data_IF_211727518757
#
_entry.id   IF_211727518757
#
_cell.length_a   1.000
_cell.length_b   1.000
_cell.length_c   1.000
_cell.angle_alpha   90.00
_cell.angle_beta   90.00
_cell.angle_gamma   90.00
#
_symmetry.space_group_name_H-M   'P 1'
#
loop_
_entity.id
_entity.type
_entity.pdbx_description
1 polymer ?
#
# COMPACT_ATOMS: atom_id res chain seq x y z
N UNK A 1 12.54 -79.39 21.43
CA UNK A 1 11.98 -77.67 20.42
C UNK A 1 12.76 -76.85 20.80
N UNK A 2 14.00 -76.29 19.79
CA UNK A 2 14.02 -75.05 20.16
C UNK A 2 13.72 -73.64 19.54
N UNK A 3 12.89 -73.11 20.81
CA UNK A 3 12.37 -71.98 20.24
C UNK A 3 13.37 -70.80 19.70
N UNK A 4 13.39 -70.72 18.06
CA UNK A 4 14.63 -70.08 17.63
C UNK A 4 13.80 -68.49 17.73
N UNK A 5 14.37 -68.02 18.75
CA UNK A 5 13.65 -66.38 18.89
C UNK A 5 14.25 -65.50 17.50
N UNK A 6 13.61 -65.78 16.44
CA UNK A 6 13.61 -64.58 15.31
C UNK A 6 14.26 -63.21 16.35
N UNK A 7 15.61 -62.86 15.95
CA UNK A 7 16.02 -61.36 16.48
C UNK A 7 15.80 -60.56 14.74
N UNK A 8 14.72 -60.03 14.70
CA UNK A 8 14.42 -59.45 13.80
C UNK A 8 15.26 -58.21 14.06
N UNK A 9 16.54 -57.73 13.61
CA UNK A 9 16.85 -56.59 13.45
C UNK A 9 16.18 -55.70 12.21
N UNK A 10 15.25 -55.93 12.94
CA UNK A 10 14.12 -54.20 11.77
C UNK A 10 15.22 -53.17 11.23
N UNK A 11 15.44 -53.49 10.45
CA UNK A 11 16.66 -52.60 9.62
C UNK A 11 15.36 -51.66 9.37
N UNK A 12 15.46 -50.72 9.87
CA UNK A 12 14.11 -49.54 8.88
C UNK A 12 15.67 -48.98 8.34
N UNK A 13 15.19 -49.19 6.88
CA UNK A 13 15.54 -48.44 5.81
C UNK A 13 14.93 -47.08 5.94
N UNK A 14 15.94 -45.78 5.93
CA UNK A 14 15.50 -44.72 6.42
C UNK A 14 16.07 -44.02 5.19
N UNK A 15 15.18 -43.51 4.28
CA UNK A 15 15.37 -42.69 3.04
C UNK A 15 15.41 -40.86 3.26
N UNK A 16 16.29 -40.51 2.98
CA UNK A 16 16.25 -38.46 2.92
C UNK A 16 15.18 -38.51 1.53
N UNK A 17 14.44 -38.23 2.19
CA UNK A 17 12.92 -37.83 0.93
C UNK A 17 13.16 -35.88 0.66
N UNK A 18 14.06 -36.07 -0.40
CA UNK A 18 14.34 -34.22 -0.88
C UNK A 18 12.95 -33.67 -2.10
N UNK A 19 12.18 -34.47 -2.31
CA UNK A 19 11.09 -34.04 -3.50
C UNK A 19 10.47 -32.50 -3.40
N UNK A 20 10.96 -32.33 -2.01
CA UNK A 20 10.44 -30.21 -1.64
C UNK A 20 11.27 -29.62 -2.39
N UNK A 21 12.75 -29.95 -3.09
CA UNK A 21 13.53 -29.17 -3.49
C UNK A 21 12.94 -29.05 -5.00
N UNK A 22 12.91 -28.26 -5.45
CA UNK A 22 12.85 -28.07 -7.30
C UNK A 22 14.31 -27.71 -7.57
N UNK A 23 14.42 -28.71 -8.23
CA UNK A 23 15.93 -28.46 -9.42
C UNK A 23 17.36 -28.45 -8.34
N UNK A 24 18.60 -28.49 -8.91
CA UNK A 24 20.21 -28.61 -8.35
C UNK A 24 20.37 -27.62 -8.47
N UNK A 25 20.34 -27.10 -7.12
CA UNK A 25 20.40 -25.85 -6.92
C UNK A 25 22.24 -25.36 -6.32
N UNK A 26 22.78 -24.60 -7.20
CA UNK A 26 24.27 -24.48 -7.41
C UNK A 26 24.70 -23.23 -6.15
N UNK A 27 23.53 -22.78 -5.54
CA UNK A 27 23.61 -21.53 -4.82
C UNK A 27 23.72 -21.49 -3.67
N UNK A 28 24.77 -20.37 -2.89
CA UNK A 28 25.06 -20.19 -1.43
C UNK A 28 23.65 -19.49 -0.70
N UNK A 29 22.51 -20.67 -0.45
CA UNK A 29 21.60 -20.02 0.05
C UNK A 29 21.22 -20.74 1.42
N UNK A 30 22.54 -21.14 2.04
CA UNK A 30 22.28 -21.86 3.35
C UNK A 30 22.95 -20.89 4.81
N UNK A 31 22.66 -21.20 5.54
CA UNK A 31 22.93 -20.83 6.80
C UNK A 31 22.98 -22.02 8.00
N UNK A 32 24.46 -21.81 9.25
CA UNK A 32 24.46 -22.82 10.34
C UNK A 32 23.35 -22.44 10.97
N UNK A 33 22.74 -23.01 12.05
CA UNK A 33 22.00 -23.07 12.84
C UNK A 33 21.73 -23.79 14.09
N UNK A 34 20.98 -23.19 15.25
CA UNK A 34 21.50 -24.51 16.40
C UNK A 34 20.04 -24.74 16.49
N UNK A 35 19.47 -25.89 16.85
CA UNK A 35 17.78 -26.72 16.50
C UNK A 35 17.81 -27.09 18.22
N UNK A 36 16.59 -26.71 18.80
CA UNK A 36 16.19 -26.59 19.76
C UNK A 36 15.17 -28.00 19.47
N UNK A 37 16.05 -28.86 19.62
CA UNK A 37 15.75 -30.92 19.93
C UNK A 37 13.84 -31.23 20.91
N UNK A 38 13.80 -30.70 21.87
CA UNK A 38 12.65 -29.95 22.94
C UNK A 38 11.60 -30.39 21.98
N UNK A 39 11.63 -29.13 20.77
CA UNK A 39 9.95 -28.66 20.06
C UNK A 39 10.20 -29.75 18.86
N UNK A 40 11.05 -30.80 18.82
CA UNK A 40 10.12 -32.05 18.04
C UNK A 40 9.96 -33.19 18.37
N UNK A 41 10.13 -33.29 19.62
CA UNK A 41 9.71 -34.24 20.45
C UNK A 41 8.13 -33.83 21.67
N UNK A 42 7.38 -33.87 20.15
CA UNK A 42 5.80 -33.35 20.21
C UNK A 42 4.97 -34.75 20.80
N UNK A 43 4.18 -34.61 22.02
CA UNK A 43 3.01 -35.67 22.40
C UNK A 43 2.63 -36.36 21.22
N UNK A 44 2.00 -34.98 20.50
CA UNK A 44 1.58 -35.27 19.25
C UNK A 44 1.80 -36.24 18.40
N UNK A 45 1.61 -37.45 17.91
CA UNK A 45 1.41 -38.68 17.18
C UNK A 45 2.09 -38.09 15.78
N UNK A 46 0.78 -37.54 15.15
CA UNK A 46 0.72 -36.85 13.84
C UNK A 46 1.45 -35.89 13.76
N UNK A 47 1.68 -34.78 14.37
CA UNK A 47 3.06 -34.08 14.51
C UNK A 47 4.34 -34.47 14.45
N UNK A 48 4.75 -35.70 15.70
CA UNK A 48 5.91 -36.00 15.56
C UNK A 48 5.78 -36.87 14.22
N UNK A 49 5.36 -37.48 13.65
CA UNK A 49 5.78 -38.26 12.39
C UNK A 49 5.71 -37.37 11.04
N UNK A 50 5.36 -36.45 11.25
CA UNK A 50 5.88 -35.18 10.01
C UNK A 50 7.43 -34.70 10.22
N UNK A 51 7.68 -34.46 11.47
CA UNK A 51 8.90 -34.16 11.82
C UNK A 51 10.11 -34.88 11.47
N UNK A 52 9.90 -36.27 12.41
CA UNK A 52 10.40 -37.53 12.76
C UNK A 52 10.53 -38.64 11.62
N UNK A 53 11.79 -39.33 11.56
CA UNK A 53 11.70 -40.88 10.73
C UNK A 53 12.70 -41.96 11.56
N UNK A 54 12.43 -43.05 11.26
CA UNK A 54 13.53 -43.92 12.23
C UNK A 54 12.77 -44.18 13.87
N UNK A 55 11.54 -43.67 13.79
CA UNK A 55 10.87 -43.97 15.49
C UNK A 55 10.51 -45.87 16.10
N UNK A 56 10.91 -46.04 16.79
CA UNK A 56 10.67 -47.26 17.44
C UNK A 56 10.62 -47.26 19.12
N UNK A 57 9.77 -48.22 19.03
CA UNK A 57 10.10 -48.61 21.02
C UNK A 57 11.41 -48.27 21.77
N UNK A 58 12.71 -48.88 21.36
CA UNK A 58 13.81 -49.24 20.90
C UNK A 58 14.89 -48.76 20.30
N UNK A 59 14.24 -47.24 19.44
CA UNK A 59 14.96 -46.29 18.73
C UNK A 59 16.45 -45.79 19.78
N UNK A 60 17.17 -46.21 19.19
CA UNK A 60 18.62 -45.11 19.87
C UNK A 60 19.17 -44.09 19.07
N UNK A 61 18.52 -44.27 17.61
CA UNK A 61 19.05 -43.57 16.69
C UNK A 61 17.18 -43.02 16.19
N UNK A 62 17.38 -41.50 15.93
CA UNK A 62 15.96 -41.43 15.11
C UNK A 62 16.57 -40.57 13.90
N UNK A 63 15.96 -39.58 13.19
CA UNK A 63 16.10 -38.45 12.13
C UNK A 63 15.15 -37.43 12.13
N UNK A 64 15.65 -36.61 11.91
CA UNK A 64 14.59 -34.72 11.66
C UNK A 64 14.84 -34.81 10.19
N UNK A 65 13.56 -34.97 9.84
CA UNK A 65 13.62 -34.69 8.07
C UNK A 65 14.15 -33.44 7.61
N UNK A 66 14.40 -33.64 6.24
CA UNK A 66 14.72 -32.18 5.66
C UNK A 66 13.44 -31.24 5.22
N UNK A 67 13.86 -30.57 4.63
CA UNK A 67 12.77 -29.90 4.45
C UNK A 67 11.25 -29.19 5.58
N UNK A 68 11.81 -29.06 6.53
CA UNK A 68 10.90 -28.77 8.07
C UNK A 68 11.01 -27.45 7.57
N UNK A 69 9.55 -26.68 7.78
CA UNK A 69 9.69 -25.28 8.17
C UNK A 69 10.02 -24.85 9.67
N UNK A 70 11.30 -24.51 9.42
CA UNK A 70 11.86 -23.89 10.76
C UNK A 70 11.62 -22.21 11.16
N UNK A 71 11.58 -21.70 12.13
CA UNK A 71 11.28 -20.47 13.36
C UNK A 71 11.63 -20.27 14.09
N UNK A 72 12.17 -19.43 14.70
CA UNK A 72 13.44 -18.70 15.69
C UNK A 72 12.66 -19.13 16.88
N UNK A 73 13.17 -19.66 17.64
CA UNK A 73 12.47 -19.37 19.41
C UNK A 73 13.45 -18.21 19.65
N UNK A 74 12.17 -16.88 20.69
CA UNK A 74 12.34 -15.46 20.82
C UNK A 74 13.56 -15.97 21.60
N UNK A 75 13.76 -16.43 23.27
CA UNK A 75 13.90 -16.60 24.03
C UNK A 75 15.62 -17.04 24.04
N UNK A 76 16.07 -18.20 23.43
CA UNK A 76 16.64 -18.92 23.14
C UNK A 76 17.99 -18.44 22.32
N UNK A 77 16.77 -18.13 20.82
CA UNK A 77 17.79 -17.88 19.58
C UNK A 77 17.70 -19.30 18.64
N UNK A 78 17.46 -20.42 19.65
CA UNK A 78 17.65 -21.33 18.45
C UNK A 78 16.53 -21.85 17.96
N UNK A 79 16.48 -22.71 17.28
CA UNK A 79 15.36 -23.14 15.69
C UNK A 79 14.30 -23.59 16.11
N UNK A 80 13.13 -24.11 16.17
CA UNK A 80 12.45 -25.28 16.13
C UNK A 80 11.07 -25.36 14.68
N UNK A 81 10.70 -26.56 15.18
CA UNK A 81 9.68 -26.31 13.45
C UNK A 81 8.65 -25.41 13.79
N UNK A 82 8.14 -24.81 13.22
CA UNK A 82 6.98 -23.40 12.86
C UNK A 82 5.64 -24.06 13.69
N UNK A 83 5.26 -23.10 14.58
CA UNK A 83 4.08 -23.88 14.72
C UNK A 83 2.96 -22.53 15.12
N UNK A 84 2.10 -21.91 14.05
CA UNK A 84 1.28 -20.72 14.46
C UNK A 84 0.77 -20.78 15.93
N UNK A 85 0.35 -22.26 16.41
CA UNK A 85 0.25 -21.32 17.58
C UNK A 85 1.01 -21.60 19.06
N UNK A 86 2.46 -21.76 18.69
CA UNK A 86 3.22 -21.57 19.66
C UNK A 86 3.33 -20.04 20.29
N UNK A 87 3.93 -20.06 21.61
CA UNK A 87 3.78 -18.79 22.40
C UNK A 87 5.01 -18.23 22.49
N UNK A 88 6.47 -18.71 21.59
CA UNK A 88 7.79 -19.00 21.63
C UNK A 88 8.91 -17.76 21.00
N UNK A 89 7.86 -17.49 19.83
CA UNK A 89 8.46 -16.96 18.73
C UNK A 89 8.29 -17.46 17.67
N UNK A 90 8.40 -18.85 17.39
CA UNK A 90 8.19 -19.61 16.13
C UNK A 90 6.79 -19.56 15.44
N UNK A 91 5.74 -19.04 16.10
CA UNK A 91 4.72 -18.75 15.43
C UNK A 91 4.21 -17.28 14.75
N UNK A 92 5.76 -16.29 14.73
CA UNK A 92 5.74 -15.11 13.91
C UNK A 92 5.98 -15.21 12.81
N UNK A 93 6.90 -16.00 12.21
CA UNK A 93 7.70 -16.02 10.64
C UNK A 93 8.42 -17.50 10.24
N UNK A 94 8.52 -18.11 9.43
CA UNK A 94 8.90 -19.25 9.24
C UNK A 94 10.56 -18.59 8.63
N UNK A 95 11.30 -18.71 9.21
CA UNK A 95 13.15 -18.07 9.00
C UNK A 95 13.83 -18.85 8.25
N UNK A 96 13.14 -20.40 7.54
CA UNK A 96 13.91 -21.60 6.37
C UNK A 96 13.39 -22.38 7.01
N UNK A 97 14.01 -23.42 5.85
CA UNK A 97 13.65 -24.62 5.81
C UNK A 97 15.53 -25.94 5.98
N UNK A 98 14.81 -27.00 6.89
CA UNK A 98 16.28 -27.31 7.23
C UNK A 98 16.79 -28.13 5.71
N UNK A 99 17.92 -27.92 5.88
CA UNK A 99 18.33 -28.34 4.39
C UNK A 99 18.92 -29.81 4.50
N UNK A 100 18.87 -30.44 5.33
CA UNK A 100 19.23 -32.13 4.80
C UNK A 100 19.11 -33.04 6.24
N UNK A 101 18.49 -33.75 5.85
CA UNK A 101 18.06 -35.11 7.35
C UNK A 101 19.08 -34.57 8.50
N UNK A 102 18.63 -34.89 9.56
CA UNK A 102 19.24 -34.59 10.76
C UNK A 102 19.45 -35.88 11.54
N UNK A 103 20.83 -36.55 11.84
CA UNK A 103 20.90 -37.64 12.91
C UNK A 103 20.77 -37.44 14.22
N UNK A 104 19.75 -38.04 14.75
CA UNK A 104 19.82 -37.82 16.50
C UNK A 104 20.07 -38.63 17.18
N UNK A 105 20.99 -39.24 18.22
CA UNK A 105 21.07 -40.00 19.46
C UNK A 105 19.79 -39.57 20.47
N UNK A 106 19.36 -40.82 20.93
CA UNK A 106 18.57 -40.94 22.01
C UNK A 106 19.53 -41.21 22.84
N UNK A 107 19.56 -40.82 23.93
CA UNK A 107 20.39 -41.45 25.17
C UNK A 107 19.44 -40.90 26.28
N UNK A 108 19.90 -41.37 27.50
CA UNK A 108 19.28 -41.35 28.49
C UNK A 108 19.32 -39.85 29.21
N UNK A 109 20.28 -39.41 28.45
CA UNK A 109 20.69 -37.56 29.05
C UNK A 109 19.96 -36.76 28.04
N UNK A 110 19.29 -37.40 27.06
CA UNK A 110 18.21 -36.62 26.39
C UNK A 110 18.76 -36.78 24.55
N UNK A 111 18.17 -36.33 23.98
CA UNK A 111 18.45 -35.87 22.48
C UNK A 111 19.99 -35.31 21.94
N UNK A 112 20.22 -35.64 21.03
CA UNK A 112 21.90 -34.76 20.67
C UNK A 112 22.09 -35.08 19.36
N UNK A 113 22.51 -34.50 18.33
CA UNK A 113 22.99 -34.17 17.14
C UNK A 113 23.85 -34.93 16.74
N UNK A 114 24.64 -36.34 15.92
CA UNK A 114 25.45 -37.03 16.37
C UNK A 114 26.56 -36.54 15.37
N UNK A 115 26.25 -35.52 14.36
CA UNK A 115 27.30 -34.84 13.21
C UNK A 115 27.51 -33.32 13.46
N UNK A 116 27.47 -32.80 15.23
CA UNK A 116 27.60 -31.58 15.70
C UNK A 116 26.86 -30.47 15.70
N UNK A 117 27.23 -29.87 16.58
CA UNK A 117 25.62 -29.05 17.28
C UNK A 117 25.24 -27.57 16.25
N UNK A 118 25.46 -27.63 15.20
CA UNK A 118 24.95 -27.03 14.06
C UNK A 118 24.31 -27.70 12.79
N UNK A 119 23.42 -27.44 12.09
CA UNK A 119 22.32 -28.02 11.17
C UNK A 119 22.56 -26.54 10.14
N UNK A 120 22.20 -26.88 8.86
CA UNK A 120 21.83 -26.27 7.56
C UNK A 120 20.76 -25.95 7.98
N UNK A 121 20.13 -24.80 7.50
CA UNK A 121 19.28 -23.82 7.40
C UNK A 121 19.12 -23.73 5.85
N UNK A 122 18.42 -23.58 5.08
CA UNK A 122 18.30 -23.18 3.70
C UNK A 122 17.18 -21.71 4.09
N UNK A 123 17.41 -20.35 3.69
CA UNK A 123 16.85 -19.27 3.66
C UNK A 123 16.42 -18.92 2.16
N UNK A 124 16.78 -19.63 1.34
CA UNK A 124 16.41 -19.31 -0.48
C UNK A 124 16.50 -20.39 -1.52
N UNK A 125 15.73 -20.37 -2.17
CA UNK A 125 15.39 -21.02 -3.00
C UNK A 125 13.97 -21.57 -3.72
N UNK A 126 14.15 -22.39 -4.59
CA UNK A 126 12.88 -22.43 -5.15
C UNK A 126 12.59 -24.14 -4.47
N UNK A 127 11.14 -24.04 -4.50
CA UNK A 127 10.46 -25.56 -3.71
C UNK A 127 9.09 -25.73 -4.10
N UNK A 128 8.59 -27.12 -3.48
CA UNK A 128 7.52 -27.85 -4.23
C UNK A 128 6.73 -28.06 -2.53
N UNK A 129 6.23 -26.74 -2.25
CA UNK A 129 5.28 -26.44 -0.85
C UNK A 129 4.58 -27.41 -0.68
N UNK A 130 3.78 -28.18 -1.77
CA UNK A 130 3.21 -29.24 -1.49
C UNK A 130 3.82 -30.74 -1.39
N UNK A 131 5.08 -30.48 -1.22
CA UNK A 131 6.03 -31.68 -0.64
C UNK A 131 6.79 -31.73 0.47
N UNK A 132 6.58 -30.63 1.63
CA UNK A 132 6.99 -30.05 2.48
C UNK A 132 6.60 -31.48 3.48
N UNK A 133 7.44 -31.95 4.41
CA UNK A 133 6.87 -32.57 5.43
C UNK A 133 6.26 -32.07 6.39
N UNK A 134 6.07 -30.96 6.52
CA UNK A 134 4.99 -29.74 6.98
C UNK A 134 4.51 -28.76 6.12
N UNK A 135 3.27 -28.97 5.54
CA UNK A 135 2.78 -27.78 4.90
C UNK A 135 2.31 -26.86 5.60
N UNK A 136 2.83 -25.36 5.52
CA UNK A 136 2.56 -24.49 6.00
C UNK A 136 1.28 -23.82 5.45
N UNK A 137 0.18 -23.37 6.79
CA UNK A 137 -1.18 -22.71 5.68
C UNK A 137 -0.58 -21.33 5.19
N UNK A 138 -1.67 -21.33 4.23
CA UNK A 138 -1.60 -20.37 2.80
C UNK A 138 -1.30 -19.13 3.40
N UNK A 139 -1.27 -18.51 4.67
CA UNK A 139 -1.12 -17.09 5.25
C UNK A 139 -0.08 -17.01 6.18
N UNK A 140 0.89 -18.16 6.07
CA UNK A 140 2.00 -18.39 6.69
C UNK A 140 3.44 -16.95 6.30
N UNK A 141 4.15 -16.37 7.25
CA UNK A 141 4.91 -15.63 6.77
C UNK A 141 6.20 -15.98 6.58
N UNK A 142 7.04 -15.94 5.51
CA UNK A 142 8.00 -16.08 5.31
C UNK A 142 9.13 -15.07 4.98
N UNK A 143 10.59 -15.24 6.12
CA UNK A 143 11.39 -14.31 6.25
C UNK A 143 12.30 -14.82 5.36
N UNK A 144 12.63 -16.06 4.24
CA UNK A 144 13.49 -16.17 3.63
C UNK A 144 13.30 -15.48 1.93
N UNK A 145 13.78 -15.85 1.02
CA UNK A 145 13.28 -15.73 -0.39
C UNK A 145 12.99 -17.11 -0.72
N UNK A 146 11.77 -17.17 -1.12
CA UNK A 146 11.62 -18.47 -1.33
C UNK A 146 10.11 -18.48 -2.70
N UNK A 147 10.13 -19.13 -3.54
CA UNK A 147 9.15 -19.50 -4.72
C UNK A 147 8.73 -21.21 -4.84
N UNK A 148 7.40 -21.06 -4.45
CA UNK A 148 6.97 -22.15 -4.86
C UNK A 148 6.46 -22.73 -6.15
N UNK A 149 7.07 -23.69 -6.80
CA UNK A 149 6.89 -24.25 -8.41
C UNK A 149 5.78 -25.62 -8.15
N UNK A 150 4.88 -25.52 -8.56
CA UNK A 150 3.50 -26.45 -8.60
C UNK A 150 3.64 -26.14 -10.14
N UNK A 151 3.33 -27.41 -11.20
CA UNK A 151 2.72 -27.09 -12.13
C UNK A 151 2.91 -26.09 -13.19
N UNK A 152 4.91 -25.72 -13.28
CA UNK A 152 5.22 -24.95 -13.92
C UNK A 152 4.68 -23.26 -13.73
N UNK A 153 4.03 -23.28 -12.68
CA UNK A 153 3.42 -21.98 -12.01
C UNK A 153 4.25 -21.87 -10.81
N UNK A 154 5.09 -20.47 -10.88
CA UNK A 154 6.07 -19.73 -10.10
C UNK A 154 5.05 -19.40 -8.85
N UNK A 155 5.02 -19.48 -7.66
CA UNK A 155 4.86 -18.37 -6.54
C UNK A 155 5.51 -17.50 -5.67
N UNK A 156 5.63 -16.26 -5.34
CA UNK A 156 6.64 -15.64 -4.39
C UNK A 156 5.87 -16.80 -2.94
N UNK A 157 7.02 -17.06 -2.30
CA UNK A 157 6.19 -17.43 -1.06
C UNK A 157 6.73 -16.11 0.28
N UNK A 158 7.92 -15.55 0.31
CA UNK A 158 8.17 -14.38 1.15
C UNK A 158 8.51 -13.43 0.78
N UNK A 159 7.24 -12.71 -0.76
CA UNK A 159 6.84 -11.74 -0.86
C UNK A 159 5.63 -11.40 -0.37
N UNK A 160 5.24 -10.94 0.42
CA UNK A 160 3.63 -10.03 0.51
C UNK A 160 4.39 -8.62 -0.14
N UNK A 161 3.56 -8.57 -1.26
CA UNK A 161 3.75 -7.22 -2.21
C UNK A 161 5.32 -7.22 -2.97
N UNK A 162 5.29 -6.92 -4.23
CA UNK A 162 4.47 -6.63 -5.17
C UNK A 162 3.45 -7.52 -5.95
N UNK A 163 2.34 -8.17 -5.82
CA UNK A 163 1.52 -8.08 -7.05
C UNK A 163 1.82 -7.67 -7.87
N UNK A 164 2.44 -7.85 -8.83
CA UNK A 164 2.78 -7.90 -10.20
C UNK A 164 2.16 -9.33 -11.16
N UNK A 165 1.06 -10.25 -10.18
CA UNK A 165 -0.03 -10.46 -10.69
C UNK A 165 -0.73 -9.76 -11.71
N UNK A 166 -1.12 -10.00 -12.71
CA UNK A 166 -2.09 -9.38 -13.69
C UNK A 166 -3.25 -8.82 -12.74
N UNK A 167 -3.02 -7.41 -12.45
CA UNK A 167 -4.03 -6.62 -11.66
C UNK A 167 -5.79 -6.52 -12.39
N UNK A 168 -6.02 -7.26 -12.50
CA UNK A 168 -7.13 -7.16 -12.91
C UNK A 168 -7.22 -5.30 -12.09
N UNK A 169 -8.02 -4.45 -13.06
CA UNK A 169 -7.62 -3.14 -13.02
C UNK A 169 -8.71 -2.77 -11.62
N UNK A 170 -8.37 -3.05 -10.46
CA UNK A 170 -8.59 -2.74 -8.99
C UNK A 170 -9.03 -1.10 -9.39
N UNK A 171 -10.47 -0.48 -9.75
CA UNK A 171 -10.59 1.12 -10.04
C UNK A 171 -10.40 1.46 -8.59
N UNK A 172 -9.28 2.18 -9.08
CA UNK A 172 -8.76 3.77 -8.13
C UNK A 172 -9.66 4.47 -8.00
N UNK A 173 -10.17 4.86 -6.63
CA UNK A 173 -11.44 5.51 -6.66
C UNK A 173 -10.88 6.87 -5.93
N UNK A 174 -11.60 7.70 -5.93
CA UNK A 174 -10.68 9.12 -5.69
C UNK A 174 -10.48 8.70 -3.70
N UNK A 175 -11.39 8.01 -3.35
CA UNK A 175 -11.10 7.37 -1.54
C UNK A 175 -9.83 7.13 -1.74
N UNK A 176 -8.91 6.29 -2.50
CA UNK A 176 -7.98 5.71 -2.64
C UNK A 176 -6.49 6.20 -2.59
N UNK A 177 -6.95 7.71 -2.69
CA UNK A 177 -6.13 8.87 -2.56
C UNK A 177 -6.31 9.13 -1.37
N UNK A 178 -5.26 9.03 -0.60
CA UNK A 178 -5.55 9.66 0.90
C UNK A 178 -4.60 10.54 1.69
N UNK A 179 -3.48 11.05 0.45
CA UNK A 179 -2.59 12.23 0.73
C UNK A 179 -3.73 13.33 -0.42
N UNK A 180 -4.49 13.31 -1.47
CA UNK A 180 -4.99 14.21 -1.43
C UNK A 180 -5.68 14.75 -0.91
N UNK A 181 -6.29 16.25 -1.03
CA UNK A 181 -7.01 17.43 0.06
C UNK A 181 -8.61 16.77 -0.27
N UNK A 182 -9.90 17.04 0.55
CA UNK A 182 -10.87 17.20 0.51
C UNK A 182 -11.45 17.58 -1.10
N UNK A 183 -11.07 18.89 -1.79
CA UNK A 183 -10.72 19.53 -2.04
C UNK A 183 -10.43 18.61 -3.41
N UNK A 184 -9.30 18.27 -3.72
CA UNK A 184 -8.76 17.45 -4.75
C UNK A 184 -9.67 16.37 -5.09
N UNK A 185 -9.93 15.47 -4.30
CA UNK A 185 -11.00 14.21 -4.42
C UNK A 185 -12.13 15.03 -4.79
N UNK A 186 -12.82 15.74 -4.25
CA UNK A 186 -13.92 16.13 -4.56
C UNK A 186 -13.75 16.48 -6.52
N UNK A 187 -12.35 17.13 -6.83
CA UNK A 187 -12.62 17.17 -8.24
C UNK A 187 -12.84 16.04 -9.33
N UNK A 188 -11.76 15.24 -8.77
CA UNK A 188 -11.46 13.90 -9.19
C UNK A 188 -12.86 13.07 -9.58
N UNK A 189 -14.07 13.33 -8.72
CA UNK A 189 -15.13 12.55 -8.87
C UNK A 189 -16.38 13.81 -9.35
N UNK A 190 -16.03 15.00 -9.64
CA UNK A 190 -17.22 15.88 -10.24
C UNK A 190 -17.89 15.06 -11.46
N UNK A 191 -18.70 15.02 -11.30
CA UNK A 191 -19.85 14.84 -12.64
C UNK A 191 -19.86 15.77 -13.85
N UNK A 192 -19.46 17.29 -13.92
CA UNK A 192 -19.27 18.19 -14.69
C UNK A 192 -18.78 19.58 -14.50
N UNK A 193 -18.51 20.12 -15.60
CA UNK A 193 -18.18 21.48 -14.98
C UNK A 193 -18.69 22.33 -13.90
N UNK A 194 -19.93 22.51 -13.67
CA UNK A 194 -20.41 23.05 -13.05
C UNK A 194 -20.01 22.78 -11.18
N UNK A 195 -20.23 21.11 -11.22
CA UNK A 195 -19.64 20.54 -9.92
C UNK A 195 -18.24 20.84 -9.71
N UNK A 196 -17.48 20.84 -10.72
CA UNK A 196 -15.86 21.32 -10.43
C UNK A 196 -15.63 22.60 -10.29
N UNK A 197 -16.24 23.57 -10.87
CA UNK A 197 -16.48 24.50 -9.99
C UNK A 197 -16.74 24.99 -8.75
N UNK A 198 -17.98 24.56 -8.36
CA UNK A 198 -18.24 24.48 -6.98
C UNK A 198 -17.39 23.59 -5.89
N UNK A 199 -16.56 22.39 -6.37
CA UNK A 199 -15.76 21.95 -5.94
C UNK A 199 -14.40 22.98 -5.33
N UNK A 200 -14.02 23.85 -6.53
CA UNK A 200 -12.60 24.77 -6.12
C UNK A 200 -13.80 25.91 -5.75
N UNK A 201 -14.25 26.59 -4.90
CA UNK A 201 -15.43 27.43 -4.73
C UNK A 201 -15.71 28.34 -6.01
N UNK A 202 -14.99 28.12 -6.82
CA UNK A 202 -15.16 29.13 -7.91
C UNK A 202 -16.60 29.09 -8.02
N UNK A 203 -17.29 30.78 -7.99
CA UNK A 203 -18.70 30.94 -8.89
C UNK A 203 -18.22 30.71 -10.45
N UNK A 204 -19.78 30.53 -11.32
CA UNK A 204 -19.41 31.08 -12.50
C UNK A 204 -19.00 32.79 -12.11
N UNK A 205 -18.63 33.22 -12.79
CA UNK A 205 -18.41 34.58 -13.04
C UNK A 205 -19.77 35.36 -13.50
N UNK A 206 -20.62 35.67 -12.81
CA UNK A 206 -22.20 36.19 -12.99
C UNK A 206 -22.18 37.55 -12.92
N UNK A 207 -20.58 38.09 -13.58
CA UNK A 207 -20.61 39.41 -14.11
C UNK A 207 -21.08 39.42 -15.45
N UNK A 208 -22.17 39.78 -15.73
CA UNK A 208 -22.52 40.04 -17.37
C UNK A 208 -21.70 41.03 -18.22
N UNK A 209 -20.49 41.45 -17.75
CA UNK A 209 -19.50 42.47 -18.13
C UNK A 209 -20.35 43.91 -17.67
N UNK A 210 -21.79 43.73 -17.52
CA UNK A 210 -22.49 45.17 -17.35
C UNK A 210 -21.59 46.16 -15.90
N UNK A 211 -21.70 47.01 -16.81
CA UNK A 211 -20.97 48.40 -14.93
C UNK A 211 -22.21 48.28 -14.57
N UNK A 212 -23.23 47.98 -14.61
CA UNK A 212 -24.42 48.54 -14.01
C UNK A 212 -25.24 47.36 -13.30
N UNK A 213 -24.11 46.15 -13.40
CA UNK A 213 -25.06 45.06 -12.52
C UNK A 213 -23.79 44.90 -10.93
N UNK A 214 -22.86 45.81 -10.74
CA UNK A 214 -21.99 45.57 -9.65
C UNK A 214 -23.08 46.64 -8.56
N UNK A 215 -22.85 45.71 -7.58
CA UNK A 215 -23.47 46.05 -6.21
C UNK A 215 -22.45 47.00 -5.94
N UNK A 216 -22.77 47.85 -4.74
CA UNK A 216 -22.56 49.11 -4.07
C UNK A 216 -21.14 50.25 -5.42
N UNK A 217 -21.91 50.20 -6.01
CA UNK A 217 -21.37 51.55 -7.54
C UNK A 217 -21.90 53.02 -7.04
N UNK A 218 -20.53 53.71 -6.81
CA UNK A 218 -21.34 55.13 -7.08
C UNK A 218 -22.02 55.68 -7.89
N UNK A 219 -23.07 56.67 -7.48
CA UNK A 219 -24.20 57.35 -8.20
C UNK A 219 -23.09 57.95 -8.39
N UNK A 220 -23.36 58.08 -10.28
CA UNK A 220 -22.63 59.31 -10.96
C UNK A 220 -23.61 60.04 -11.41
N UNK A 221 -23.60 61.68 -10.66
CA UNK A 221 -24.64 63.06 -11.00
C UNK A 221 -25.20 63.03 -12.29
N UNK A 222 -26.26 63.77 -12.52
CA UNK A 222 -26.52 63.53 -14.25
C UNK A 222 -25.35 64.89 -14.31
N UNK A 223 -25.38 64.54 -15.70
CA UNK A 223 -24.77 65.78 -16.49
C UNK A 223 -25.19 67.47 -16.23
N UNK A 224 -24.24 68.35 -15.91
CA UNK A 224 -24.78 69.63 -15.30
C UNK A 224 -25.38 70.22 -16.72
N UNK A 225 -26.17 70.44 -16.90
CA UNK A 225 -27.51 71.58 -18.16
C UNK A 225 -27.00 73.26 -17.51
N UNK A 226 -26.67 74.30 -17.87
CA UNK A 226 -26.69 75.25 -17.67
C UNK A 226 -27.88 75.62 -18.39
N UNK A 227 -28.28 76.45 -17.35
CA UNK A 227 -29.84 77.04 -17.42
C UNK A 227 -29.50 78.53 -17.90
N UNK A 228 -30.67 79.22 -18.49
CA UNK A 228 -30.58 80.52 -19.05
C UNK A 228 -30.35 81.52 -17.74
N UNK A 229 -29.82 82.95 -18.00
CA UNK A 229 -29.70 83.53 -17.39
C UNK A 229 -30.86 84.06 -16.68
N UNK A 230 -31.43 84.64 -15.67
CA UNK A 230 -32.57 85.11 -15.07
C UNK A 230 -32.26 86.22 -14.34
N UNK A 231 -33.27 87.42 -13.86
CA UNK A 231 -33.04 88.08 -12.95
C UNK A 231 -32.38 87.79 -11.64
N UNK A 232 -32.44 86.40 -10.60
CA UNK A 232 -32.74 86.29 -9.50
C UNK A 232 -31.59 84.46 -9.89
N UNK A 233 -31.48 84.09 -10.60
CA UNK A 233 -30.31 83.21 -10.85
C UNK A 233 -29.26 83.13 -11.92
N UNK A 234 -28.17 82.98 -11.93
CA UNK A 234 -26.63 82.83 -12.84
C UNK A 234 -27.26 82.08 -13.91
N UNK A 235 -26.61 82.26 -15.23
CA UNK A 235 -27.30 81.37 -16.39
C UNK A 235 -26.09 81.82 -17.26
N UNK A 236 -26.61 80.62 -18.58
CA UNK A 236 -25.97 81.22 -19.66
C UNK A 236 -26.78 82.55 -20.62
N UNK A 237 -25.74 83.29 -21.55
CA UNK A 237 -26.60 84.26 -22.32
C UNK A 237 -26.18 83.55 -23.61
N UNK A 238 -26.92 83.70 -24.95
CA UNK A 238 -26.21 84.05 -26.03
C UNK A 238 -25.31 84.64 -26.94
N UNK A 239 -24.37 84.72 -27.68
CA UNK A 239 -23.86 85.81 -28.29
C UNK A 239 -24.85 86.79 -29.64
N UNK A 240 -24.67 87.88 -28.97
CA UNK A 240 -25.26 89.28 -30.01
C UNK A 240 -24.65 89.74 -31.24
N UNK A 241 -24.76 89.62 -32.29
CA UNK A 241 -24.05 89.25 -33.64
C UNK A 241 -25.19 90.90 -33.92
N UNK A 242 -24.63 91.78 -34.34
CA UNK A 242 -24.85 93.51 -34.81
C UNK A 242 -24.02 94.05 -35.83
N UNK A 243 -24.41 94.31 -36.88
CA UNK A 243 -24.00 94.96 -38.01
C UNK A 243 -22.77 96.35 -37.82
N UNK A 244 -21.77 96.90 -38.37
CA UNK A 244 -21.14 97.93 -38.11
C UNK A 244 -21.88 99.04 -37.86
N UNK A 245 -22.19 99.85 -36.98
CA UNK A 245 -22.28 101.00 -36.30
C UNK A 245 -23.82 101.06 -36.55
N UNK A 246 -24.22 99.71 -36.05
CA UNK A 246 -26.27 99.61 -35.91
C UNK A 246 -26.67 100.37 -34.82
N UNK A 247 -27.83 101.02 -35.02
CA UNK A 247 -28.35 102.20 -34.08
C UNK A 247 -28.47 101.60 -32.58
N UNK A 248 -29.03 102.69 -32.02
CA UNK A 248 -28.98 101.97 -30.42
C UNK A 248 -30.08 101.23 -30.58
N UNK A 249 -31.33 101.82 -31.25
CA UNK A 249 -32.65 100.53 -31.24
C UNK A 249 -32.55 99.28 -31.55
N UNK A 250 -31.74 99.24 -32.63
CA UNK A 250 -31.05 97.72 -32.90
C UNK A 250 -30.27 96.65 -32.02
N UNK A 251 -29.52 97.65 -31.18
CA UNK A 251 -28.36 97.09 -30.33
C UNK A 251 -29.96 96.61 -29.27
N UNK A 252 -30.66 97.19 -28.77
CA UNK A 252 -31.86 97.10 -27.45
C UNK A 252 -32.01 96.05 -27.96
N UNK A 253 -32.93 95.97 -29.21
CA UNK A 253 -33.60 94.95 -29.79
C UNK A 253 -32.63 93.44 -29.87
N UNK A 254 -31.94 93.26 -30.27
CA UNK A 254 -31.11 92.22 -30.24
C UNK A 254 -30.22 91.86 -28.87
N UNK A 255 -29.93 92.61 -27.78
CA UNK A 255 -30.31 92.01 -26.49
C UNK A 255 -31.28 91.36 -25.95
N UNK A 256 -32.54 92.24 -26.50
CA UNK A 256 -34.16 91.71 -25.41
C UNK A 256 -33.99 90.38 -26.26
N UNK A 257 -33.74 90.10 -27.87
CA UNK A 257 -34.49 88.99 -28.59
C UNK A 257 -33.21 87.44 -27.67
N UNK A 258 -31.89 87.73 -27.28
CA UNK A 258 -30.87 87.11 -27.10
C UNK A 258 -31.04 86.94 -25.37
N UNK A 259 -31.76 87.35 -24.55
CA UNK A 259 -32.50 87.41 -23.04
C UNK A 259 -31.20 88.02 -22.41
N UNK A 260 -30.58 88.73 -23.07
CA UNK A 260 -29.47 89.52 -22.02
C UNK A 260 -30.25 90.61 -21.16
N UNK A 261 -31.17 91.36 -21.77
CA UNK A 261 -32.10 92.43 -21.10
C UNK A 261 -33.14 92.17 -21.18
N UNK A 262 -34.37 92.79 -20.15
CA UNK A 262 -35.43 93.39 -20.56
C UNK A 262 -36.19 94.39 -21.09
#
# INVERSE_FOLDING_TARGET
MAYENVRSTGIVTVEENNEWRFGNHTDDGTVSVTLDLSTFNVKDETKRDKYLTGLGDKATTIWIKSGIPLAKITASGAYGPYDPNATDGRQNKIAGLLESMVEISVTFGGWDVVNGANVGMRYRGDIIKSKLPVVPADGAVWGGSFFDIEDDTVTPLSNASATSGPSTPTTITAANITDASAVGRSILTASDAAAARTAIGAGISSFDGSYNSLKDKPTIPPAYTLPAATANALGGVKQVTLAPSATAADIVTALKTAGVAK
#
